data_IF_386896386754
#
_entry.id   IF_386896386754
#
_cell.length_a   1.000
_cell.length_b   1.000
_cell.length_c   1.000
_cell.angle_alpha   90.00
_cell.angle_beta   90.00
_cell.angle_gamma   90.00
#
_symmetry.space_group_name_H-M   'P 1'
#
loop_
_entity.id
_entity.type
_entity.pdbx_description
1 polymer ?
#
# COMPACT_ATOMS: atom_id res chain seq x y z
N UNK A 1 3.04 -14.89 14.47
CA UNK A 1 2.70 -16.31 14.57
C UNK A 1 2.22 -17.22 13.87
N UNK A 2 3.27 -16.99 12.62
CA UNK A 2 3.88 -18.02 11.24
C UNK A 2 5.03 -19.00 11.66
N UNK A 3 4.69 -20.08 10.98
CA UNK A 3 5.68 -20.53 10.48
C UNK A 3 6.81 -19.80 10.18
N UNK A 4 7.98 -20.82 9.64
CA UNK A 4 9.26 -19.89 9.07
C UNK A 4 8.79 -19.25 7.50
N UNK A 5 8.33 -20.71 6.81
CA UNK A 5 7.64 -20.13 5.67
C UNK A 5 6.79 -18.46 5.41
N UNK A 6 6.03 -18.49 6.66
CA UNK A 6 4.86 -17.85 6.51
C UNK A 6 3.81 -18.38 5.55
N UNK A 7 3.52 -19.57 5.97
CA UNK A 7 2.22 -20.33 5.17
C UNK A 7 1.49 -20.86 5.84
N UNK A 8 1.84 -20.97 7.33
CA UNK A 8 0.56 -21.63 8.13
C UNK A 8 1.03 -20.43 10.00
N UNK A 9 0.15 -21.12 10.44
CA UNK A 9 0.21 -20.47 11.94
C UNK A 9 0.91 -21.43 13.02
N UNK A 10 1.91 -21.15 13.59
CA UNK A 10 2.68 -22.27 14.72
C UNK A 10 1.62 -22.18 16.07
N UNK A 11 0.73 -22.19 16.24
CA UNK A 11 0.21 -22.13 17.35
C UNK A 11 -1.69 -21.99 17.00
N UNK A 12 -2.41 -22.86 17.44
CA UNK A 12 -4.07 -22.40 17.65
C UNK A 12 -4.29 -21.36 18.19
N UNK A 13 -5.34 -20.42 17.77
CA UNK A 13 -6.19 -19.40 17.95
C UNK A 13 -7.47 -19.08 17.77
N UNK A 14 -7.98 -18.54 18.25
CA UNK A 14 -9.75 -18.29 18.09
C UNK A 14 -10.01 -17.36 16.70
N UNK A 15 -10.28 -18.24 15.76
CA UNK A 15 -10.56 -18.14 14.25
C UNK A 15 -9.00 -18.86 13.15
N UNK A 16 -8.24 -19.35 13.66
CA UNK A 16 -7.64 -20.08 13.06
C UNK A 16 -7.71 -20.76 11.84
N UNK A 17 -8.77 -21.53 12.48
CA UNK A 17 -9.56 -22.71 11.39
C UNK A 17 -9.64 -21.54 9.79
N UNK A 18 -10.99 -20.87 10.76
CA UNK A 18 -11.20 -20.24 9.56
C UNK A 18 -10.99 -19.69 9.02
N UNK A 19 -9.59 -18.88 9.31
CA UNK A 19 -7.79 -18.22 8.30
C UNK A 19 -7.87 -19.24 7.70
N UNK A 20 -7.46 -20.66 7.85
CA UNK A 20 -7.01 -21.53 6.99
C UNK A 20 -7.70 -21.79 5.85
N UNK A 21 -8.92 -21.76 6.39
CA UNK A 21 -9.64 -23.08 5.37
C UNK A 21 -10.18 -21.91 4.87
N UNK A 22 -10.41 -20.60 4.23
CA UNK A 22 -11.08 -19.24 3.74
C UNK A 22 -11.01 -19.58 2.19
N UNK A 23 -12.29 -19.56 1.90
CA UNK A 23 -12.10 -20.28 0.38
C UNK A 23 -11.82 -18.54 -0.73
N UNK A 24 -11.89 -17.89 -0.22
CA UNK A 24 -12.37 -16.15 -1.30
C UNK A 24 -11.23 -15.51 -0.29
N UNK A 25 -9.69 -15.56 0.13
CA UNK A 25 -9.03 -14.65 0.86
C UNK A 25 -9.02 -13.34 0.00
N UNK A 26 -9.24 -12.57 0.91
CA UNK A 26 -9.01 -10.94 0.60
C UNK A 26 -7.94 -10.47 1.34
N UNK A 27 -6.96 -9.49 0.21
CA UNK A 27 -5.39 -9.26 1.22
C UNK A 27 -5.72 -7.48 0.73
N UNK A 28 -5.02 -7.23 1.66
CA UNK A 28 -4.89 -5.90 2.09
C UNK A 28 -3.46 -5.04 1.68
N UNK A 29 -3.16 -4.33 0.50
CA UNK A 29 -2.14 -3.72 0.20
C UNK A 29 -1.54 -2.37 0.24
N UNK A 30 -0.90 -1.92 0.41
CA UNK A 30 -0.46 -0.35 0.61
C UNK A 30 -0.46 0.01 -0.44
N UNK A 31 -0.48 0.77 -0.96
CA UNK A 31 -0.03 1.89 -2.43
C UNK A 31 0.20 3.29 -2.65
N UNK A 32 0.92 3.63 -3.14
CA UNK A 32 1.28 4.99 -2.98
C UNK A 32 1.06 5.54 -5.13
N UNK A 33 0.45 6.65 -5.66
CA UNK A 33 -0.06 7.07 -6.62
C UNK A 33 1.41 7.80 -7.20
N UNK A 34 1.55 8.73 -8.49
CA UNK A 34 2.53 9.45 -8.91
C UNK A 34 2.23 11.23 -8.80
N UNK A 35 1.34 11.19 -8.52
CA UNK A 35 0.82 12.99 -7.93
C UNK A 35 -0.14 12.94 -6.84
N UNK A 36 -0.98 14.03 -6.40
CA UNK A 36 -1.79 14.23 -5.56
C UNK A 36 -3.49 13.88 -5.87
N UNK A 37 -3.43 13.49 -6.83
CA UNK A 37 -4.75 13.11 -7.23
C UNK A 37 -5.68 11.89 -7.12
N UNK A 38 -6.69 12.22 -5.55
CA UNK A 38 -7.04 10.78 -4.85
C UNK A 38 -8.59 10.29 -5.86
N UNK A 39 -8.75 9.58 -5.63
CA UNK A 39 -10.36 9.09 -5.58
C UNK A 39 -10.96 8.83 -4.69
N UNK A 40 -12.30 9.40 -4.71
CA UNK A 40 -13.13 9.43 -3.29
C UNK A 40 -13.35 7.68 -2.31
N UNK A 41 -13.28 7.55 -1.65
CA UNK A 41 -13.78 5.58 -1.26
C UNK A 41 -15.06 6.00 -0.51
N UNK A 42 -15.82 6.25 -1.56
CA UNK A 42 -17.19 6.04 -1.46
C UNK A 42 -17.64 4.53 -1.61
N UNK A 43 -19.19 4.20 -2.19
CA UNK A 43 -19.15 2.91 -2.65
C UNK A 43 -18.83 2.64 -3.85
N UNK A 44 -18.45 3.41 -4.94
CA UNK A 44 -18.20 3.36 -6.17
C UNK A 44 -16.39 3.06 -6.52
N UNK A 45 -15.60 2.93 -5.45
CA UNK A 45 -14.42 2.98 -5.89
C UNK A 45 -14.34 1.16 -6.48
N UNK A 46 -13.32 1.15 -7.65
CA UNK A 46 -12.89 0.15 -8.05
C UNK A 46 -10.95 -0.10 -7.78
N UNK A 47 -11.03 -1.58 -7.78
CA UNK A 47 -9.30 -1.72 -8.27
C UNK A 47 -9.29 -2.19 -9.33
N UNK A 48 -8.45 -1.99 -9.89
CA UNK A 48 -8.45 -2.86 -12.01
C UNK A 48 -6.57 -3.29 -11.95
N UNK A 49 -6.57 -4.83 -12.27
CA UNK A 49 -5.76 -5.16 -12.12
C UNK A 49 -4.83 -4.48 -13.81
N UNK A 50 -3.44 -5.40 -14.52
CA UNK A 50 -3.22 -4.78 -15.43
C UNK A 50 -4.08 -5.14 -17.08
N UNK A 51 -5.22 -6.17 -17.02
CA UNK A 51 -5.82 -6.63 -18.01
C UNK A 51 -6.84 -5.79 -17.93
N UNK A 52 -7.08 -4.68 -16.33
CA UNK A 52 -8.71 -3.79 -16.57
C UNK A 52 -9.54 -4.56 -15.75
N UNK A 53 -9.47 -5.82 -15.01
CA UNK A 53 -9.99 -6.29 -14.66
C UNK A 53 -10.98 -5.89 -12.74
N UNK A 54 -11.85 -6.51 -12.95
CA UNK A 54 -11.90 -5.67 -11.08
C UNK A 54 -11.57 -6.74 -10.11
N UNK A 55 -10.50 -6.42 -9.40
CA UNK A 55 -9.81 -6.81 -8.47
C UNK A 55 -10.03 -6.31 -6.78
N UNK A 56 -10.92 -5.42 -6.48
CA UNK A 56 -11.26 -4.69 -5.36
C UNK A 56 -11.45 -3.68 -5.17
N UNK A 57 -11.39 -2.72 -4.15
CA UNK A 57 -11.80 -1.89 -3.31
C UNK A 57 -10.83 -1.35 -3.06
N UNK A 58 -10.97 0.50 -2.67
CA UNK A 58 -10.12 1.15 -2.22
C UNK A 58 -10.61 1.45 -1.24
N UNK A 59 -10.11 1.13 0.09
CA UNK A 59 -10.56 1.18 1.20
C UNK A 59 -9.68 2.90 1.74
N UNK A 60 -8.84 3.37 1.23
CA UNK A 60 -8.37 5.11 1.98
C UNK A 60 -7.42 5.34 0.73
N UNK A 61 -8.27 6.51 0.40
CA UNK A 61 -7.25 7.54 -0.45
C UNK A 61 -6.98 8.98 -0.10
N UNK A 62 -5.33 8.74 0.21
CA UNK A 62 -5.06 10.48 1.04
C UNK A 62 -3.96 11.18 0.33
N UNK A 63 -3.62 12.42 0.77
CA UNK A 63 -2.12 12.97 0.03
C UNK A 63 -1.46 13.25 1.04
N UNK A 64 -0.41 12.35 1.30
CA UNK A 64 0.68 13.04 2.05
C UNK A 64 1.75 13.50 1.83
N UNK A 65 1.62 14.70 1.98
CA UNK A 65 2.55 15.80 1.75
C UNK A 65 4.07 15.47 2.08
N UNK A 66 4.32 14.31 3.22
CA UNK A 66 6.10 14.46 3.93
C UNK A 66 6.49 13.32 3.01
N UNK A 67 5.88 12.94 1.54
CA UNK A 67 6.90 12.20 0.76
C UNK A 67 6.44 12.54 -0.76
N UNK A 68 7.57 12.45 -1.55
CA UNK A 68 7.38 12.62 -2.67
C UNK A 68 7.95 11.52 -4.07
N UNK A 69 8.12 11.53 -4.93
CA UNK A 69 9.07 10.41 -6.24
C UNK A 69 10.28 11.55 -7.01
N UNK A 70 11.23 10.51 -6.95
CA UNK A 70 12.43 10.81 -7.39
C UNK A 70 12.70 10.02 -8.67
N UNK A 71 12.67 9.87 -9.67
CA UNK A 71 12.68 8.87 -10.68
C UNK A 71 11.52 7.44 -10.18
N UNK A 72 12.15 6.43 -10.02
CA UNK A 72 11.18 5.17 -9.58
C UNK A 72 11.38 4.92 -7.55
N UNK A 73 11.83 5.78 -7.39
CA UNK A 73 12.27 5.93 -5.58
C UNK A 73 11.06 6.82 -4.92
N UNK A 74 10.05 6.29 -4.21
CA UNK A 74 9.51 7.61 -3.01
C UNK A 74 10.92 7.80 -1.86
N UNK A 75 11.10 9.19 -1.70
CA UNK A 75 11.48 9.86 -0.42
C UNK A 75 10.48 10.47 0.11
N UNK A 76 11.06 10.34 1.72
CA UNK A 76 10.51 11.22 2.55
C UNK A 76 11.34 12.55 2.72
N UNK A 77 10.24 13.31 3.50
CA UNK A 77 11.12 14.81 3.90
C UNK A 77 12.57 14.23 4.86
N UNK A 78 12.31 13.49 4.98
CA UNK A 78 13.15 12.68 6.55
C UNK A 78 14.51 11.97 5.90
N UNK A 79 13.82 11.56 4.72
CA UNK A 79 14.85 10.79 4.14
C UNK A 79 16.40 11.22 3.51
N UNK A 80 17.68 10.21 4.38
CA UNK A 80 18.95 10.93 3.98
C UNK A 80 19.34 11.25 3.09
N UNK A 81 19.29 10.22 2.18
CA UNK A 81 19.95 10.09 0.95
C UNK A 81 18.61 10.60 -0.74
N UNK A 82 18.09 11.53 0.26
CA UNK A 82 17.17 11.86 -1.35
C UNK A 82 18.17 13.10 -1.87
N UNK A 83 17.96 13.12 -3.11
CA UNK A 83 18.55 14.16 -4.23
C UNK A 83 18.55 15.16 -3.59
N UNK A 84 20.17 16.21 -3.99
CA UNK A 84 20.35 17.33 -4.04
C UNK A 84 19.13 18.63 -4.59
N UNK A 85 18.37 19.32 -3.87
CA UNK A 85 17.42 20.31 -4.15
C UNK A 85 16.06 19.61 -3.62
N UNK A 86 15.79 18.23 -3.67
CA UNK A 86 14.42 17.44 -3.44
C UNK A 86 13.46 18.25 -3.25
N UNK A 87 12.26 18.24 -3.61
CA UNK A 87 11.09 19.17 -3.74
C UNK A 87 10.16 18.00 -2.83
N UNK A 88 9.44 17.81 -1.72
CA UNK A 88 8.47 17.08 -1.26
C UNK A 88 7.22 17.45 -2.11
N UNK A 89 6.68 16.83 -2.91
CA UNK A 89 5.71 17.74 -3.82
C UNK A 89 4.23 17.32 -3.13
N UNK A 90 4.14 15.56 -2.02
CA UNK A 90 2.94 14.97 -1.87
C UNK A 90 3.11 14.16 -2.98
N UNK A 91 2.29 12.71 -2.34
CA UNK A 91 1.38 11.95 -3.14
C UNK A 91 -0.30 11.29 -2.94
N UNK A 92 -0.57 10.88 -3.77
CA UNK A 92 -1.92 10.12 -3.19
C UNK A 92 -1.33 8.72 -2.82
N UNK A 93 -2.05 8.31 -1.43
CA UNK A 93 -1.19 7.02 -1.17
C UNK A 93 -2.78 6.31 -0.41
N UNK A 94 -2.22 5.46 0.30
CA UNK A 94 -3.68 4.59 0.68
C UNK A 94 -3.66 2.85 1.19
N UNK A 95 -4.84 2.41 1.32
CA UNK A 95 -4.87 1.02 0.98
C UNK A 95 -6.30 0.11 0.22
N UNK A 96 -5.75 -0.67 -0.18
CA UNK A 96 -6.51 -1.38 -1.09
C UNK A 96 -7.00 -2.60 -0.45
N UNK A 97 -8.10 -2.92 -0.69
CA UNK A 97 -8.42 -4.33 -0.01
C UNK A 97 -8.93 -5.53 -1.78
N UNK A 98 -8.10 -6.55 -1.89
CA UNK A 98 -8.47 -7.45 -3.11
C UNK A 98 -8.62 -8.50 -3.27
N UNK A 99 -8.88 -9.18 -4.22
CA UNK A 99 -9.08 -10.91 -4.26
C UNK A 99 -8.13 -11.74 -4.95
N UNK A 100 -7.53 -10.87 -5.13
CA UNK A 100 -6.17 -11.51 -5.73
C UNK A 100 -4.31 -10.58 -5.37
N UNK A 101 -3.67 -11.92 -5.42
CA UNK A 101 -2.52 -11.74 -4.59
C UNK A 101 -1.66 -10.22 -5.29
N UNK A 102 -1.51 -9.62 -4.75
CA UNK A 102 -0.10 -8.63 -5.62
C UNK A 102 1.10 -8.77 -4.95
N UNK A 103 1.88 -8.27 -5.71
CA UNK A 103 3.45 -7.99 -5.96
C UNK A 103 3.81 -7.31 -5.50
N UNK A 104 4.86 -6.67 -4.51
CA UNK A 104 5.16 -5.44 -4.17
C UNK A 104 5.82 -4.81 -5.72
N UNK A 105 5.75 -3.49 -5.83
CA UNK A 105 6.24 -3.05 -7.42
C UNK A 105 5.44 -2.64 -8.24
N UNK A 106 4.66 -3.65 -8.10
CA UNK A 106 3.13 -4.07 -9.34
C UNK A 106 2.03 -2.70 -9.54
N UNK A 107 2.52 -2.62 -10.91
CA UNK A 107 1.13 -1.53 -11.31
C UNK A 107 0.15 -1.50 -11.06
N UNK A 108 -0.97 -1.11 -10.91
CA UNK A 108 -2.85 -1.27 -10.84
C UNK A 108 -3.53 0.03 -10.89
N UNK A 109 -4.37 0.14 -11.20
CA UNK A 109 -5.43 1.37 -11.68
C UNK A 109 -6.54 1.20 -10.55
N UNK A 110 -6.68 2.54 -10.04
CA UNK A 110 -7.68 2.64 -9.35
C UNK A 110 -8.88 3.58 -9.64
N UNK A 111 -9.97 3.49 -9.36
CA UNK A 111 -10.95 4.39 -10.60
C UNK A 111 -12.27 4.70 -9.54
N UNK A 112 -12.38 5.89 -9.36
CA UNK A 112 -13.88 6.46 -9.07
C UNK A 112 -14.78 7.01 -9.93
N UNK A 113 -15.65 7.41 -9.85
CA UNK A 113 -16.40 7.96 -10.57
C UNK A 113 -16.33 9.65 -11.40
N UNK A 114 -15.46 9.98 -10.81
CA UNK A 114 -14.60 11.33 -11.61
C UNK A 114 -12.97 10.97 -12.72
N UNK A 115 -12.30 9.56 -11.61
CA UNK A 115 -10.95 9.70 -12.41
C UNK A 115 -10.31 7.94 -12.02
N UNK A 116 -9.69 7.62 -13.22
CA UNK A 116 -8.48 6.69 -12.69
C UNK A 116 -7.27 7.39 -12.94
N UNK A 117 -6.61 6.38 -11.75
CA UNK A 117 -5.11 6.72 -11.62
C UNK A 117 -4.75 5.21 -11.48
N UNK A 118 -3.11 5.30 -12.02
CA UNK A 118 -2.25 4.53 -11.98
C UNK A 118 -1.55 4.87 -10.60
N UNK A 119 -1.81 3.97 -9.75
CA UNK A 119 -0.74 3.31 -8.39
C UNK A 119 0.24 2.41 -8.31
N UNK A 120 1.25 2.29 -7.29
CA UNK A 120 1.95 1.24 -7.34
C UNK A 120 1.87 0.56 -6.01
N UNK A 121 1.63 -0.85 -5.94
CA UNK A 121 1.54 -1.58 -4.41
C UNK A 121 3.07 -1.27 -3.77
N UNK A 122 3.17 -1.02 -2.77
CA UNK A 122 4.55 -0.51 -2.16
C UNK A 122 4.52 -1.41 -0.47
N UNK A 123 5.73 -1.96 0.17
CA UNK A 123 5.84 -2.18 0.77
C UNK A 123 5.39 -1.36 2.68
N UNK A 124 6.26 -0.20 1.79
CA UNK A 124 6.50 1.36 3.28
C UNK A 124 6.43 2.37 1.97
N UNK A 125 4.66 3.08 2.86
CA UNK A 125 4.56 4.13 1.72
C UNK A 125 5.19 5.27 2.17
N UNK A 126 6.01 5.54 3.53
CA UNK A 126 6.31 6.81 3.71
C UNK A 126 7.91 6.18 4.17
N UNK A 127 9.09 5.62 3.55
CA UNK A 127 10.21 5.54 4.33
C UNK A 127 10.93 6.69 4.83
N UNK A 128 12.24 6.00 6.25
CA UNK A 128 12.64 6.92 6.67
C UNK A 128 12.01 7.39 8.04
N UNK A 129 10.96 6.53 8.38
CA UNK A 129 10.00 7.05 9.25
C UNK A 129 10.97 7.82 10.77
N UNK A 130 11.15 8.91 11.32
CA UNK A 130 11.61 8.74 12.66
C UNK A 130 10.79 8.46 13.90
N UNK A 131 9.77 8.05 13.77
CA UNK A 131 8.91 7.74 14.93
C UNK A 131 9.21 5.88 15.45
N UNK A 132 10.11 5.12 14.39
CA UNK A 132 10.44 3.76 14.40
C UNK A 132 11.96 3.65 14.43
N UNK A 133 12.76 4.08 15.51
CA UNK A 133 13.74 3.23 16.03
C UNK A 133 12.87 1.78 17.13
N UNK A 134 13.56 1.22 16.61
CA UNK A 134 13.17 -0.47 17.29
C UNK A 134 13.64 -0.41 18.98
N UNK A 135 13.17 -0.81 19.77
CA UNK A 135 12.56 -0.64 21.32
C UNK A 135 14.00 -1.00 21.48
N UNK A 136 14.68 -1.92 21.30
CA UNK A 136 16.38 -2.39 21.25
C UNK A 136 17.07 -0.95 21.08
N UNK A 137 16.90 -0.27 19.79
CA UNK A 137 18.13 1.09 19.71
C UNK A 137 17.44 2.48 20.52
N UNK A 138 16.27 2.05 20.93
CA UNK A 138 15.70 3.27 22.05
C UNK A 138 16.09 3.64 23.66
N UNK A 139 17.03 2.37 23.86
CA UNK A 139 17.29 2.17 24.96
C UNK A 139 18.99 2.37 25.35
#
# INVERSE_FOLDING_TARGET
PYNDDQTDFTKTFIGSEALRDAADPEFTYAFVGNDLRKVSTEDTTTVLDGDGNDIGVVLTCVTDMGIGRHADRIYSISSPDKPENFKVRGLCCGFVKVRTKLNFGETIEIKDNRRKIKVRIVEDVRPDRTARRPVKQMI
#
